data_IF_485934500070
#
_entry.id   IF_485934500070
#
_cell.length_a   1.000
_cell.length_b   1.000
_cell.length_c   1.000
_cell.angle_alpha   90.00
_cell.angle_beta   90.00
_cell.angle_gamma   90.00
#
_symmetry.space_group_name_H-M   'P 1'
#
loop_
_entity.id
_entity.type
_entity.pdbx_description
1 polymer ?
#
# COMPACT_ATOMS: atom_id res chain seq x y z
N UNK A 1 4.94 3.92 2.33
CA UNK A 1 4.07 4.38 0.78
C UNK A 1 4.08 5.22 0.35
N UNK A 2 4.73 5.93 -0.89
CA UNK A 2 4.35 6.90 -0.99
C UNK A 2 2.91 7.03 -1.85
N UNK A 3 1.95 7.73 -1.43
CA UNK A 3 0.53 7.91 -1.88
C UNK A 3 0.25 8.64 -2.74
N UNK A 4 0.61 10.19 -2.21
CA UNK A 4 0.27 11.63 -2.49
C UNK A 4 1.79 11.95 -3.79
N UNK A 5 1.52 12.49 -4.75
CA UNK A 5 2.29 12.46 -5.92
C UNK A 5 2.62 14.40 -5.96
N UNK A 6 3.57 14.87 -5.96
CA UNK A 6 3.38 16.75 -6.22
C UNK A 6 2.69 16.73 -7.45
N UNK A 7 1.83 18.04 -7.45
CA UNK A 7 1.10 18.32 -8.28
C UNK A 7 1.82 19.49 -8.94
N UNK A 8 2.87 19.71 -8.98
CA UNK A 8 4.14 20.66 -9.17
C UNK A 8 5.38 20.50 -9.29
N UNK A 9 6.05 20.68 -10.40
CA UNK A 9 7.84 21.19 -10.02
C UNK A 9 8.62 21.02 -8.93
N UNK A 10 7.69 22.06 -8.24
CA UNK A 10 8.01 22.78 -6.87
C UNK A 10 8.65 21.94 -5.84
N UNK A 11 7.74 20.53 -6.10
CA UNK A 11 7.29 19.47 -5.16
C UNK A 11 7.93 18.47 -5.73
N UNK A 12 9.20 18.93 -6.56
CA UNK A 12 10.33 17.29 -6.68
C UNK A 12 11.15 17.57 -5.43
N UNK A 13 11.53 18.62 -4.94
CA UNK A 13 12.79 18.91 -4.43
C UNK A 13 12.21 18.39 -3.15
N UNK A 14 11.28 18.39 -2.79
CA UNK A 14 10.46 17.41 -1.58
C UNK A 14 10.44 16.73 -1.72
N UNK A 15 10.28 15.66 -2.59
CA UNK A 15 10.23 13.90 -2.81
C UNK A 15 11.98 13.67 -2.30
N UNK A 16 13.20 14.18 -2.95
CA UNK A 16 14.31 13.88 -3.39
C UNK A 16 14.41 13.84 -1.03
N UNK A 17 13.99 15.15 -0.42
CA UNK A 17 14.49 14.79 0.77
C UNK A 17 13.49 13.80 1.86
N UNK A 18 12.25 13.60 0.67
CA UNK A 18 11.51 12.61 1.69
C UNK A 18 12.38 11.43 1.51
N UNK A 19 12.96 11.09 0.32
CA UNK A 19 13.54 9.91 -0.35
C UNK A 19 14.83 9.64 0.93
N UNK A 20 15.52 10.76 0.78
CA UNK A 20 16.77 10.23 1.33
C UNK A 20 16.82 10.13 3.11
N UNK A 21 15.96 10.65 3.78
CA UNK A 21 15.15 10.20 5.34
C UNK A 21 14.63 9.27 5.07
N UNK A 22 13.70 8.90 4.59
CA UNK A 22 13.22 7.20 4.24
C UNK A 22 14.36 6.44 4.26
N UNK A 23 15.31 6.33 3.25
CA UNK A 23 16.32 5.30 2.50
C UNK A 23 17.20 5.17 4.01
N UNK A 24 17.17 6.69 4.63
CA UNK A 24 18.23 6.66 6.21
C UNK A 24 17.49 5.25 6.98
N UNK A 25 16.49 5.16 6.82
CA UNK A 25 15.85 4.39 7.77
C UNK A 25 16.09 2.93 7.36
N UNK A 26 16.39 2.58 6.28
CA UNK A 26 17.10 1.02 5.64
C UNK A 26 15.84 0.52 5.86
N UNK A 27 15.17 0.83 4.84
CA UNK A 27 13.58 -0.31 4.84
C UNK A 27 14.20 -0.95 4.00
N UNK A 28 13.49 -2.43 3.97
CA UNK A 28 13.22 -3.35 2.72
C UNK A 28 12.88 -3.34 1.26
N UNK A 29 11.94 -2.38 1.30
CA UNK A 29 11.41 -1.60 0.43
C UNK A 29 10.34 -0.59 0.21
N UNK A 30 10.35 0.52 -0.71
CA UNK A 30 9.42 1.33 -1.27
C UNK A 30 8.57 1.26 -1.56
N UNK A 31 7.03 1.72 -1.99
CA UNK A 31 6.54 1.42 -2.43
C UNK A 31 5.74 2.87 -3.05
N UNK A 32 5.81 2.56 -4.90
CA UNK A 32 5.30 3.45 -5.47
C UNK A 32 4.02 3.69 -5.99
N UNK A 33 3.21 4.70 -5.79
CA UNK A 33 1.85 4.58 -6.19
C UNK A 33 1.98 5.29 -7.82
N UNK A 34 1.44 4.40 -8.64
CA UNK A 34 0.58 4.53 -10.02
C UNK A 34 -0.50 5.60 -10.29
N UNK A 35 -0.32 6.70 -10.53
CA UNK A 35 -0.87 7.31 -11.31
C UNK A 35 -2.04 6.98 -11.96
N UNK A 36 -3.36 7.60 -11.67
CA UNK A 36 -4.71 7.42 -12.41
C UNK A 36 -4.16 8.96 -13.68
N UNK A 37 -4.02 8.91 -14.54
CA UNK A 37 -3.94 9.41 -15.41
C UNK A 37 -2.85 9.67 -16.41
N UNK A 38 -3.07 8.54 -17.29
CA UNK A 38 -2.34 8.66 -18.74
C UNK A 38 -0.51 8.71 -18.70
N UNK A 39 -0.07 7.84 -19.75
CA UNK A 39 1.48 8.46 -19.77
C UNK A 39 2.17 9.00 -19.41
N UNK A 40 2.12 10.23 -19.43
CA UNK A 40 2.77 11.33 -18.32
C UNK A 40 2.80 10.43 -17.04
N UNK A 41 1.72 10.44 -16.25
CA UNK A 41 2.01 10.38 -14.59
C UNK A 41 2.81 8.67 -14.68
N UNK A 42 2.53 7.55 -15.78
CA UNK A 42 3.62 6.44 -15.54
C UNK A 42 5.01 6.82 -15.58
N UNK A 43 5.27 7.83 -16.49
CA UNK A 43 6.76 7.86 -16.34
C UNK A 43 7.37 8.52 -15.39
N UNK A 44 6.76 9.29 -14.68
CA UNK A 44 7.43 9.87 -13.36
C UNK A 44 7.48 8.30 -12.01
N UNK A 45 6.47 7.76 -12.39
CA UNK A 45 6.42 6.16 -11.47
C UNK A 45 7.66 5.59 -11.30
N UNK A 46 8.01 5.59 -12.68
CA UNK A 46 8.83 4.44 -13.49
C UNK A 46 10.10 5.43 -12.87
N UNK A 47 10.60 7.01 -13.16
CA UNK A 47 11.71 7.46 -12.68
C UNK A 47 12.01 7.19 -11.20
N UNK A 48 10.87 7.59 -10.71
CA UNK A 48 11.32 7.66 -9.35
C UNK A 48 11.34 5.87 -8.77
N UNK A 49 11.04 5.20 -9.10
CA UNK A 49 11.40 3.74 -8.77
C UNK A 49 12.71 3.50 -8.73
N UNK A 50 13.17 3.94 -10.61
CA UNK A 50 14.62 4.01 -10.69
C UNK A 50 15.52 4.68 -9.77
N UNK A 51 15.28 5.75 -9.12
CA UNK A 51 16.12 6.36 -8.25
C UNK A 51 16.20 5.53 -7.00
N UNK A 52 14.84 5.12 -6.17
CA UNK A 52 15.11 4.42 -5.36
C UNK A 52 15.55 2.78 -5.31
N UNK A 53 15.82 2.46 -6.49
CA UNK A 53 16.69 1.44 -6.85
C UNK A 53 17.92 1.75 -7.31
N UNK A 54 18.11 3.07 -7.85
CA UNK A 54 19.48 2.91 -7.81
C UNK A 54 20.42 3.77 -7.67
N UNK A 55 19.53 4.81 -6.90
CA UNK A 55 20.44 5.91 -6.10
C UNK A 55 21.06 5.26 -4.98
N UNK A 56 19.44 5.19 -4.32
CA UNK A 56 19.23 4.85 -2.97
C UNK A 56 19.71 3.36 -2.72
N UNK A 57 20.09 2.31 -3.61
CA UNK A 57 20.06 0.90 -3.10
C UNK A 57 19.27 0.11 -2.51
N UNK A 58 17.36 0.85 -2.49
CA UNK A 58 16.55 0.28 -1.67
C UNK A 58 15.36 -0.54 -2.71
N UNK A 59 15.09 -1.60 -2.40
CA UNK A 59 14.25 -2.46 -3.04
C UNK A 59 12.63 -1.75 -3.88
N UNK A 60 12.46 -0.77 -5.17
CA UNK A 60 10.95 -0.22 -5.18
C UNK A 60 9.95 -1.41 -5.07
N UNK A 61 8.75 -1.03 -5.12
CA UNK A 61 7.48 -2.00 -5.44
C UNK A 61 6.93 -1.36 -6.00
N UNK A 62 6.87 -1.33 -7.68
CA UNK A 62 6.18 -0.72 -8.27
C UNK A 62 4.34 -0.72 -8.47
N UNK A 63 3.68 0.21 -8.19
CA UNK A 63 2.16 -0.13 -8.13
C UNK A 63 1.89 -0.49 -9.72
N UNK A 64 1.41 -1.13 -9.81
CA UNK A 64 0.24 -1.30 -11.63
C UNK A 64 -1.20 -1.14 -11.27
N UNK A 65 -2.05 -0.48 -12.20
CA UNK A 65 -3.12 -0.77 -12.38
C UNK A 65 -3.83 -0.96 -13.36
N UNK A 66 -4.70 -1.96 -13.56
CA UNK A 66 -5.10 -2.36 -15.30
C UNK A 66 -6.24 -1.99 -16.10
N UNK A 67 -7.31 -1.44 -15.03
CA UNK A 67 -8.51 -0.78 -15.62
C UNK A 67 -8.40 -0.17 -16.61
N UNK A 68 -7.62 1.23 -17.21
CA UNK A 68 -7.66 2.23 -17.35
C UNK A 68 -6.66 1.49 -18.77
N UNK A 69 -6.21 0.48 -18.89
CA UNK A 69 -5.40 0.37 -19.47
C UNK A 69 -5.38 -1.38 -20.69
N UNK A 70 -5.17 -1.26 -21.75
CA UNK A 70 -5.34 -3.07 -22.23
C UNK A 70 -3.94 -3.38 -22.68
N UNK A 71 -3.87 -4.72 -23.04
CA UNK A 71 -2.71 -5.55 -22.93
C UNK A 71 -1.43 -4.69 -23.23
N UNK A 72 -1.76 -4.41 -25.05
CA UNK A 72 -0.61 -3.50 -25.68
C UNK A 72 0.09 -2.79 -24.67
N UNK A 73 -0.81 -2.00 -24.31
CA UNK A 73 -0.04 -0.89 -22.59
C UNK A 73 0.89 -1.60 -21.45
N UNK A 74 -0.26 -2.50 -21.12
CA UNK A 74 0.86 -3.75 -20.20
C UNK A 74 1.65 -4.23 -20.76
N UNK A 75 1.91 -4.39 -21.43
CA UNK A 75 2.74 -5.16 -22.20
C UNK A 75 4.30 -3.89 -22.63
N UNK A 76 4.11 -3.07 -22.87
CA UNK A 76 5.13 -1.51 -22.51
C UNK A 76 5.45 -1.19 -21.28
N UNK A 77 4.12 -1.18 -20.41
CA UNK A 77 5.05 -0.71 -19.49
C UNK A 77 5.95 -1.76 -18.22
N UNK A 78 5.58 -3.19 -18.60
CA UNK A 78 6.28 -4.31 -18.62
C UNK A 78 7.42 -4.42 -19.23
N UNK A 79 7.91 -3.76 -20.17
CA UNK A 79 8.93 -4.03 -20.95
C UNK A 79 10.60 -2.92 -20.21
N UNK A 80 9.42 -1.54 -19.61
CA UNK A 80 10.32 -0.79 -19.18
C UNK A 80 10.80 -1.17 -18.05
N UNK A 81 9.84 -1.68 -17.13
CA UNK A 81 10.29 -1.98 -15.40
C UNK A 81 11.09 -3.24 -15.83
N UNK A 82 10.83 -3.98 -16.86
CA UNK A 82 11.98 -5.05 -16.70
C UNK A 82 13.43 -4.55 -17.03
N UNK A 83 13.22 -3.60 -18.13
CA UNK A 83 14.78 -2.81 -19.02
C UNK A 83 15.17 -2.13 -17.33
N UNK A 84 14.38 -2.08 -16.62
CA UNK A 84 14.84 -0.59 -15.67
C UNK A 84 15.60 -1.34 -13.99
N UNK A 85 15.59 -3.02 -14.42
CA UNK A 85 15.53 -3.59 -13.93
C UNK A 85 14.82 -3.48 -12.38
N UNK A 86 13.55 -3.30 -12.60
CA UNK A 86 12.45 -3.24 -11.54
C UNK A 86 11.58 -4.17 -11.32
N UNK A 87 11.67 -5.02 -10.11
CA UNK A 87 11.35 -6.51 -10.42
C UNK A 87 9.91 -6.97 -9.56
N UNK A 88 9.42 -6.11 -8.84
CA UNK A 88 8.40 -6.02 -7.75
C UNK A 88 7.43 -5.03 -8.24
N UNK A 89 6.26 -5.70 -8.75
CA UNK A 89 4.93 -5.22 -8.73
C UNK A 89 3.41 -5.59 -7.88
N UNK A 90 3.35 -4.26 -7.33
CA UNK A 90 2.04 -4.32 -6.87
C UNK A 90 0.53 -4.44 -7.45
N UNK A 91 0.35 -5.21 -7.99
CA UNK A 91 -0.97 -5.69 -8.93
C UNK A 91 -1.86 -5.15 -8.38
N UNK A 92 -2.64 -3.98 -9.34
CA UNK A 92 -4.29 -3.28 -8.55
C UNK A 92 -4.80 -3.55 -9.97
N UNK A 93 -6.25 -3.85 -9.62
CA UNK A 93 -7.38 -3.04 -10.41
C UNK A 93 -7.42 -2.07 -10.56
N UNK A 94 -7.38 -1.17 -9.75
CA UNK A 94 -7.25 0.87 -9.65
C UNK A 94 -9.17 0.86 -9.79
N UNK A 95 -8.95 2.07 -9.58
CA UNK A 95 -10.31 3.01 -9.04
C UNK A 95 -11.00 3.08 -10.14
N UNK A 96 -12.43 3.07 -10.43
CA UNK A 96 -12.85 4.10 -11.50
C UNK A 96 -12.90 4.99 -11.40
N UNK A 97 -12.64 5.97 -12.58
CA UNK A 97 -12.51 7.28 -12.92
C UNK A 97 -13.33 8.10 -13.91
N UNK A 98 -14.82 8.67 -13.73
CA UNK A 98 -14.98 8.80 -15.22
C UNK A 98 -14.56 10.04 -16.28
N UNK A 99 -13.14 10.33 -15.95
CA UNK A 99 -11.95 11.08 -16.81
C UNK A 99 -11.52 10.17 -17.57
N UNK A 100 -11.36 8.64 -17.27
CA UNK A 100 -10.62 7.86 -17.94
C UNK A 100 -11.46 6.64 -18.26
N UNK A 101 -11.53 6.45 -19.35
CA UNK A 101 -12.88 5.09 -19.89
C UNK A 101 -11.86 3.59 -19.19
N UNK A 102 -12.81 2.84 -19.08
CA UNK A 102 -12.58 1.43 -18.35
C UNK A 102 -11.89 0.95 -19.75
N UNK A 103 -11.02 -0.40 -19.77
CA UNK A 103 -10.53 -1.14 -20.68
C UNK A 103 -11.19 -2.03 -20.43
N UNK A 104 -11.61 -3.37 -21.47
CA UNK A 104 -12.41 -4.23 -20.81
C UNK A 104 -11.30 -5.65 -20.97
N UNK A 105 -10.38 -5.64 -20.94
CA UNK A 105 -9.25 -6.79 -20.63
C UNK A 105 -8.60 -6.95 -19.51
N UNK A 106 -9.00 -6.40 -18.27
CA UNK A 106 -8.96 -6.69 -17.11
C UNK A 106 -9.88 -6.19 -16.06
N UNK A 107 -10.59 -7.08 -15.49
CA UNK A 107 -12.00 -6.69 -14.67
C UNK A 107 -10.92 -6.71 -13.40
N UNK A 108 -10.24 -7.43 -12.67
CA UNK A 108 -9.37 -7.69 -11.68
C UNK A 108 -7.96 -7.96 -11.63
N UNK A 109 -7.23 -7.24 -10.31
CA UNK A 109 -5.99 -7.60 -9.67
C UNK A 109 -5.19 -9.19 -10.99
N UNK A 110 -6.13 -10.01 -10.38
CA UNK A 110 -5.77 -11.38 -10.96
C UNK A 110 -5.85 -11.39 -12.26
N UNK A 111 -6.45 -10.91 -12.98
CA UNK A 111 -6.38 -10.61 -14.43
C UNK A 111 -5.12 -10.53 -15.18
N UNK A 112 -4.62 -9.20 -14.00
CA UNK A 112 -3.26 -8.91 -14.57
C UNK A 112 -2.26 -9.57 -14.25
N UNK A 113 -2.53 -10.18 -12.82
CA UNK A 113 -0.99 -11.06 -12.68
C UNK A 113 -1.16 -12.50 -13.59
N UNK A 114 -1.98 -13.12 -13.74
CA UNK A 114 -2.24 -13.44 -14.86
C UNK A 114 -1.62 -14.36 -16.07
N UNK A 115 -1.83 -12.89 -17.09
CA UNK A 115 -1.74 -12.43 -17.71
C UNK A 115 0.25 -12.07 -17.83
N UNK A 116 0.62 -11.63 -16.69
CA UNK A 116 2.21 -10.96 -17.02
C UNK A 116 3.13 -11.86 -16.60
N UNK A 117 2.47 -12.95 -15.49
CA UNK A 117 3.13 -14.09 -15.02
C UNK A 117 3.68 -15.17 -15.91
N UNK A 118 3.27 -15.25 -16.88
CA UNK A 118 3.62 -15.97 -18.36
C UNK A 118 4.47 -15.74 -18.88
N UNK A 119 4.67 -14.31 -19.02
CA UNK A 119 5.86 -13.63 -19.73
C UNK A 119 6.55 -12.73 -19.29
N UNK A 120 6.65 -12.38 -18.05
CA UNK A 120 7.83 -11.58 -17.64
C UNK A 120 7.99 -11.84 -15.71
N UNK A 121 9.32 -11.70 -15.23
CA UNK A 121 9.63 -12.62 -14.34
C UNK A 121 9.86 -11.33 -13.42
N UNK A 122 8.20 -11.01 -12.54
CA UNK A 122 8.54 -10.12 -11.98
C UNK A 122 7.22 -10.96 -10.85
N UNK A 123 8.23 -10.55 -9.44
CA UNK A 123 7.82 -10.83 -7.55
C UNK A 123 6.28 -9.60 -8.30
N UNK A 124 4.98 -10.66 -7.92
CA UNK A 124 3.78 -10.06 -7.91
C UNK A 124 2.92 -10.29 -6.47
N UNK A 125 2.85 -8.39 -5.88
CA UNK A 125 2.24 -8.49 -4.46
C UNK A 125 0.72 -7.88 -4.89
N UNK A 126 -0.06 -8.60 -4.06
CA UNK A 126 -1.79 -8.58 -3.96
C UNK A 126 -2.14 -7.72 -2.96
N UNK A 127 -3.18 -6.46 -3.16
CA UNK A 127 -3.38 -6.13 -1.84
C UNK A 127 -4.96 -7.23 -1.63
N UNK A 128 -5.27 -7.00 -0.22
CA UNK A 128 -6.28 -7.75 0.44
C UNK A 128 -6.87 -6.67 1.42
N UNK A 129 -7.94 -6.98 1.94
CA UNK A 129 -8.80 -5.87 2.52
C UNK A 129 -9.45 -6.77 3.68
N UNK A 130 -8.62 -6.59 5.29
CA UNK A 130 -9.09 -7.64 6.60
C UNK A 130 -10.61 -7.10 7.01
N UNK A 131 -10.84 -5.92 6.27
CA UNK A 131 -12.24 -5.09 6.53
C UNK A 131 -13.52 -6.07 5.58
N UNK A 132 -12.72 -6.60 4.41
CA UNK A 132 -13.27 -6.56 3.40
C UNK A 132 -13.43 -5.47 2.34
N UNK A 133 -13.53 -5.60 1.37
CA UNK A 133 -13.16 -4.91 0.07
C UNK A 133 -14.95 -4.51 -0.20
N UNK A 134 -15.59 -3.22 -0.28
CA UNK A 134 -16.90 -2.93 -0.28
C UNK A 134 -18.05 -3.47 -1.37
N UNK A 135 -17.18 -3.66 -2.46
CA UNK A 135 -17.42 -4.80 -3.78
C UNK A 135 -17.58 -6.06 -3.63
N UNK A 136 -16.65 -6.62 -2.47
CA UNK A 136 -16.71 -7.89 -2.05
C UNK A 136 -18.11 -8.45 -2.04
N UNK A 137 -18.87 -8.11 -1.23
CA UNK A 137 -20.43 -8.49 -0.45
C UNK A 137 -20.30 -9.54 0.53
N UNK A 138 -18.89 -9.20 1.53
CA UNK A 138 -18.23 -10.52 2.85
C UNK A 138 -17.17 -10.99 2.24
N UNK A 139 -16.97 -11.56 4.33
CA UNK A 139 -15.92 -12.18 4.32
C UNK A 139 -15.64 -13.55 3.29
N UNK A 140 -16.19 -14.12 3.27
CA UNK A 140 -16.38 -15.66 2.12
C UNK A 140 -16.14 -15.24 0.65
N UNK A 141 -16.53 -13.96 0.22
CA UNK A 141 -16.55 -13.86 -1.22
C UNK A 141 -14.98 -12.93 -0.92
N UNK A 142 -14.63 -12.21 -0.36
CA UNK A 142 -13.13 -11.40 -0.10
C UNK A 142 -11.93 -12.85 -0.25
N UNK A 143 -12.49 -13.64 0.75
CA UNK A 143 -10.92 -14.62 0.76
C UNK A 143 -11.16 -15.28 -0.78
N UNK A 144 -12.12 -15.77 -1.61
CA UNK A 144 -12.26 -16.40 -2.75
C UNK A 144 -11.63 -15.66 -3.38
N UNK A 145 -11.67 -14.49 -3.83
CA UNK A 145 -11.15 -13.43 -4.57
C UNK A 145 -9.85 -13.56 -4.58
N UNK A 146 -9.72 -12.98 -3.07
CA UNK A 146 -7.91 -13.25 -2.48
C UNK A 146 -6.99 -14.35 -3.04
N UNK A 147 -7.57 -15.33 -2.99
CA UNK A 147 -7.64 -16.64 -3.41
C UNK A 147 -7.51 -17.23 -5.07
N UNK A 148 -8.43 -16.45 -5.13
CA UNK A 148 -7.97 -16.13 -6.82
C UNK A 148 -6.46 -15.58 -7.73
N UNK A 149 -6.41 -14.50 -6.68
CA UNK A 149 -5.36 -13.47 -6.89
C UNK A 149 -3.44 -14.07 -6.40
N UNK A 150 -4.28 -14.91 -5.01
CA UNK A 150 -2.82 -16.04 -5.18
C UNK A 150 -2.49 -16.88 -6.37
N UNK A 151 -3.49 -17.87 -6.40
CA UNK A 151 -3.44 -18.88 -7.58
C UNK A 151 -2.97 -18.34 -9.01
N UNK A 152 -3.41 -17.03 -9.70
CA UNK A 152 -2.76 -16.06 -10.16
C UNK A 152 -1.06 -15.72 -10.16
N UNK A 153 -0.81 -15.79 -9.28
CA UNK A 153 0.71 -15.88 -8.69
C UNK A 153 0.98 -14.42 -8.40
N UNK A 154 0.30 -14.17 -7.07
CA UNK A 154 0.75 -13.27 -6.01
C UNK A 154 1.17 -13.98 -5.12
N UNK A 155 2.36 -13.73 -4.64
CA UNK A 155 3.49 -14.12 -4.10
C UNK A 155 3.65 -13.30 -2.19
N UNK A 156 3.15 -11.97 -2.50
CA UNK A 156 3.02 -11.32 -0.82
C UNK A 156 1.42 -10.59 -1.26
N UNK A 157 1.35 -10.73 -0.25
CA UNK A 157 0.20 -9.64 -0.17
C UNK A 157 0.02 -8.30 1.11
N UNK A 158 -0.35 -7.29 0.48
CA UNK A 158 -0.33 -5.93 1.17
C UNK A 158 -1.99 -5.67 1.39
N UNK A 159 -2.01 -5.75 3.17
CA UNK A 159 -3.19 -5.11 3.61
C UNK A 159 -3.88 -3.39 3.11
N UNK A 160 -4.72 -3.48 3.11
CA UNK A 160 -5.70 -2.38 3.26
C UNK A 160 -4.97 -1.46 5.39
N UNK A 161 -4.91 -0.17 5.10
CA UNK A 161 -4.99 0.23 6.11
C UNK A 161 -6.46 -0.10 7.08
N UNK A 162 -6.00 -1.06 8.49
CA UNK A 162 -6.86 -0.74 9.55
C UNK A 162 -6.37 -0.36 10.58
N UNK A 163 -7.05 -0.55 11.99
CA UNK A 163 -7.17 0.12 13.27
C UNK A 163 -7.38 -0.83 14.25
N UNK A 164 -8.05 -1.65 14.06
CA UNK A 164 -8.26 -2.54 14.88
C UNK A 164 -7.43 -3.97 14.40
N UNK A 165 -6.58 -4.67 15.37
CA UNK A 165 -5.94 -5.22 15.47
C UNK A 165 -6.42 -7.17 15.49
N UNK A 166 -7.38 -7.10 16.05
CA UNK A 166 -8.16 -8.47 16.23
C UNK A 166 -8.98 -8.61 14.91
N UNK A 167 -9.19 -7.68 13.58
CA UNK A 167 -9.98 -7.55 12.98
C UNK A 167 -8.58 -8.26 11.60
N UNK A 168 -7.39 -7.91 11.43
CA UNK A 168 -6.58 -8.70 10.68
C UNK A 168 -5.92 -9.54 11.25
N UNK A 169 -5.66 -9.84 12.16
CA UNK A 169 -5.34 -11.26 12.95
C UNK A 169 -6.52 -12.07 12.76
N UNK A 170 -8.14 -12.25 12.71
CA UNK A 170 -8.63 -12.49 12.53
C UNK A 170 -9.10 -13.10 10.80
N UNK A 171 -8.91 -12.06 10.28
CA UNK A 171 -8.24 -12.26 8.70
C UNK A 171 -7.40 -12.96 8.11
N UNK A 172 -6.05 -13.27 8.61
CA UNK A 172 -5.28 -14.13 8.48
C UNK A 172 -5.58 -15.44 8.86
N UNK A 173 -6.58 -15.62 10.20
CA UNK A 173 -6.84 -16.97 10.24
C UNK A 173 -7.83 -17.34 9.21
N UNK A 174 -9.08 -16.92 8.40
CA UNK A 174 -9.28 -16.81 7.28
C UNK A 174 -8.85 -17.41 6.14
N UNK A 175 -7.41 -16.85 5.74
CA UNK A 175 -6.26 -16.96 4.59
C UNK A 175 -5.78 -18.20 4.99
N UNK A 176 -5.28 -18.46 6.59
CA UNK A 176 -5.14 -20.01 6.81
C UNK A 176 -5.81 -20.93 5.95
N UNK A 177 -6.85 -21.08 6.85
CA UNK A 177 -8.34 -21.91 6.85
C UNK A 177 -8.92 -21.85 5.16
N UNK A 178 -8.13 -20.90 3.84
CA UNK A 178 -8.41 -21.17 2.91
C UNK A 178 -7.09 -21.51 2.06
N UNK A 179 -6.10 -22.08 2.78
CA UNK A 179 -4.58 -22.33 2.37
C UNK A 179 -4.27 -21.17 1.03
N UNK A 180 -3.94 -19.94 1.80
CA UNK A 180 -3.14 -19.03 1.33
C UNK A 180 -2.00 -18.77 2.29
N UNK A 181 -0.87 -19.22 1.59
CA UNK A 181 -0.10 -20.00 2.43
C UNK A 181 1.01 -18.50 1.53
N UNK A 182 0.78 -17.46 1.60
CA UNK A 182 1.77 -16.57 1.21
C UNK A 182 1.56 -15.20 2.05
N UNK A 183 2.39 -14.79 2.30
CA UNK A 183 2.94 -13.26 3.51
C UNK A 183 1.80 -12.44 3.37
N UNK A 184 1.55 -11.97 4.45
CA UNK A 184 0.36 -10.89 4.34
C UNK A 184 0.78 -9.87 5.52
N UNK A 185 1.17 -9.09 4.36
CA UNK A 185 2.05 -7.78 5.65
C UNK A 185 0.75 -7.28 6.10
N UNK A 186 0.92 -6.47 7.11
CA UNK A 186 -0.35 -5.66 7.64
C UNK A 186 0.08 -4.32 7.29
N UNK A 187 -0.87 -3.14 6.94
CA UNK A 187 -0.57 -2.07 6.39
C UNK A 187 -1.05 -1.01 7.31
N UNK A 188 -0.01 -0.05 8.24
CA UNK A 188 -0.42 0.20 9.23
C UNK A 188 -0.35 2.24 8.69
N UNK A 189 -1.04 2.72 9.13
CA UNK A 189 -1.01 4.26 8.86
C UNK A 189 -1.13 4.82 10.13
N UNK A 190 -0.52 5.48 10.48
CA UNK A 190 -0.62 6.79 11.51
C UNK A 190 -1.31 8.00 10.85
N UNK A 191 -2.40 7.97 11.90
CA UNK A 191 -3.55 9.07 11.93
C UNK A 191 -2.76 10.71 12.95
N UNK A 192 -2.81 11.52 11.91
CA UNK A 192 -1.92 12.52 12.62
C UNK A 192 -2.56 14.10 12.15
N UNK A 193 -3.77 13.86 11.23
CA UNK A 193 -4.78 15.27 11.59
C UNK A 193 -6.13 14.68 10.89
N UNK A 194 -7.21 15.34 11.43
CA UNK A 194 -8.57 14.73 11.45
C UNK A 194 -9.34 15.09 9.75
N UNK A 195 -8.28 15.94 9.16
CA UNK A 195 -8.99 15.80 7.89
C UNK A 195 -8.73 14.52 6.84
N UNK A 196 -7.43 13.87 7.37
CA UNK A 196 -7.29 12.58 7.14
C UNK A 196 -7.71 11.47 7.30
N UNK A 197 -8.39 11.72 8.93
CA UNK A 197 -9.47 10.36 9.17
C UNK A 197 -10.58 10.37 8.48
N UNK A 198 -11.26 11.86 8.37
CA UNK A 198 -12.56 11.87 7.49
C UNK A 198 -12.46 11.33 5.98
N UNK A 199 -11.30 11.63 5.35
CA UNK A 199 -10.95 11.12 4.18
C UNK A 199 -10.99 9.97 4.41
N UNK A 200 -10.14 8.57 5.39
CA UNK A 200 -10.23 7.70 5.30
C UNK A 200 -11.54 6.73 5.50
N UNK A 201 -12.31 6.94 6.53
CA UNK A 201 -13.35 6.60 6.73
C UNK A 201 -13.85 6.57 5.20
N UNK A 202 -14.24 7.40 4.32
CA UNK A 202 -15.24 7.97 3.49
C UNK A 202 -14.89 6.59 2.51
N UNK A 203 -13.39 6.88 2.12
CA UNK A 203 -12.56 6.07 0.92
C UNK A 203 -12.31 4.79 0.66
N UNK A 204 -11.82 4.64 2.26
CA UNK A 204 -11.84 3.36 2.27
C UNK A 204 -12.16 2.27 2.91
N UNK A 205 -13.61 2.76 3.87
CA UNK A 205 -14.71 1.98 4.47
C UNK A 205 -14.08 1.48 5.41
N UNK A 206 -13.05 1.60 6.26
CA UNK A 206 -12.62 1.36 7.66
C UNK A 206 -13.00 1.59 8.61
N UNK A 207 -13.21 0.87 9.47
CA UNK A 207 -14.15 0.67 11.47
C UNK A 207 -13.02 1.47 12.11
N UNK A 208 -13.21 2.50 12.67
CA UNK A 208 -12.37 3.08 14.05
C UNK A 208 -13.25 2.20 15.20
N UNK A 209 -12.43 1.90 15.71
CA UNK A 209 -12.26 1.28 17.54
C UNK A 209 -12.94 2.55 18.10
N UNK A 210 -13.23 2.53 19.06
CA UNK A 210 -14.34 3.47 19.81
C UNK A 210 -13.06 4.08 20.92
N UNK A 211 -12.41 3.23 21.38
CA UNK A 211 -10.85 3.95 21.81
C UNK A 211 -9.95 5.11 21.24
N UNK A 212 -10.20 4.40 19.41
CA UNK A 212 -9.30 5.18 18.77
C UNK A 212 -10.52 6.87 18.40
N UNK A 213 -11.55 6.59 18.48
CA UNK A 213 -12.22 7.35 18.16
C UNK A 213 -12.41 8.63 19.52
N UNK A 214 -12.23 8.37 20.55
CA UNK A 214 -12.16 9.03 21.83
C UNK A 214 -10.93 9.98 21.31
N UNK A 215 -10.20 9.31 21.52
CA UNK A 215 -8.60 9.82 20.93
C UNK A 215 -8.88 11.32 20.17
N UNK A 216 -9.39 10.88 18.91
CA UNK A 216 -9.45 11.81 17.60
C UNK A 216 -10.31 13.18 18.20
N UNK A 217 -11.45 12.44 18.96
CA UNK A 217 -12.43 13.70 19.34
C UNK A 217 -11.81 14.84 20.49
N UNK A 218 -10.88 13.92 21.33
CA UNK A 218 -10.28 14.46 22.37
C UNK A 218 -9.07 15.18 21.98
N UNK A 219 -8.63 15.65 20.78
CA UNK A 219 -7.79 16.33 20.56
C UNK A 219 -7.71 16.83 18.92
N UNK A 220 -8.83 16.74 18.19
CA UNK A 220 -8.96 17.57 16.87
C UNK A 220 -8.68 18.53 16.29
N UNK A 221 -9.15 19.75 17.64
CA UNK A 221 -8.63 21.10 18.00
C UNK A 221 -7.00 21.04 17.99
N UNK A 222 -6.61 20.67 18.50
CA UNK A 222 -4.89 20.74 19.08
C UNK A 222 -4.15 19.72 18.04
N UNK A 223 -3.85 19.94 16.81
CA UNK A 223 -3.27 19.36 16.27
C UNK A 223 -1.34 18.70 16.46
N UNK A 224 -0.85 19.34 17.22
CA UNK A 224 0.65 18.34 18.33
C UNK A 224 -0.40 17.13 19.16
N UNK A 225 -0.67 17.72 20.02
CA UNK A 225 -1.55 16.76 20.49
C UNK A 225 -1.99 15.22 19.80
N UNK A 226 -2.32 15.73 18.43
CA UNK A 226 -3.53 14.55 17.49
C UNK A 226 -2.76 13.79 17.37
N UNK A 227 -1.50 14.59 16.58
CA UNK A 227 -0.26 13.87 15.88
C UNK A 227 0.56 12.82 17.29
N UNK A 228 0.93 13.85 18.35
CA UNK A 228 1.63 12.61 19.42
C UNK A 228 0.36 11.45 20.07
N UNK A 229 -0.98 11.29 19.74
CA UNK A 229 -1.31 10.24 20.35
C UNK A 229 -1.55 9.59 19.24
N UNK A 230 -1.90 10.11 17.54
CA UNK A 230 -2.10 9.09 17.20
C UNK A 230 -0.67 8.32 16.56
N UNK A 231 0.60 8.84 16.74
CA UNK A 231 1.78 8.24 16.69
C UNK A 231 1.64 7.19 17.69
N UNK A 232 1.48 7.54 18.71
CA UNK A 232 0.96 6.36 20.02
C UNK A 232 0.33 5.58 20.02
N UNK A 233 -0.65 5.46 19.28
CA UNK A 233 -1.81 4.36 18.96
C UNK A 233 -1.30 3.51 18.09
N UNK A 234 -0.55 4.15 16.63
CA UNK A 234 0.36 3.24 15.60
C UNK A 234 1.08 2.68 15.99
N UNK A 235 2.24 3.45 17.15
CA UNK A 235 3.33 2.16 17.09
C UNK A 235 2.80 1.30 18.51
N UNK A 236 1.57 1.97 19.85
CA UNK A 236 0.92 0.45 20.08
C UNK A 236 0.14 -0.61 19.92
N UNK A 237 -0.40 -0.63 17.99
CA UNK A 237 -0.75 -1.11 17.38
C UNK A 237 0.71 -2.41 16.78
N UNK A 238 1.52 -1.45 16.33
CA UNK A 238 2.84 -2.25 15.81
C UNK A 238 3.30 -3.09 16.55
N UNK A 239 3.55 -2.78 17.82
CA UNK A 239 4.15 -3.70 18.58
C UNK A 239 3.23 -4.70 19.33
N UNK A 240 1.45 -5.00 19.27
CA UNK A 240 0.86 -5.78 19.65
C UNK A 240 0.80 -6.97 18.11
N UNK A 241 1.36 -6.22 17.10
CA UNK A 241 1.01 -7.15 15.56
C UNK A 241 2.34 -7.99 15.93
N UNK A 242 3.69 -7.35 16.35
CA UNK A 242 4.99 -8.11 16.37
C UNK A 242 4.65 -9.24 17.16
N UNK A 243 4.19 -8.68 18.69
CA UNK A 243 4.36 -10.24 19.05
C UNK A 243 2.72 -10.91 18.80
N UNK A 244 2.29 -10.98 17.65
CA UNK A 244 1.38 -11.89 17.28
C UNK A 244 2.30 -12.52 15.90
N UNK A 245 3.68 -12.46 15.72
CA UNK A 245 4.50 -13.26 14.70
C UNK A 245 4.00 -12.99 13.34
N UNK A 246 3.81 -11.60 12.84
CA UNK A 246 4.18 -11.44 11.35
C UNK A 246 5.07 -11.07 11.00
N UNK A 247 4.68 -11.40 9.68
CA UNK A 247 6.17 -11.14 8.69
C UNK A 247 6.93 -9.77 8.20
N UNK A 248 6.32 -9.12 8.42
CA UNK A 248 7.04 -7.55 8.99
C UNK A 248 5.34 -6.97 8.46
N UNK A 249 5.85 -4.99 8.39
CA UNK A 249 4.97 -4.11 8.52
C UNK A 249 5.10 -3.48 7.37
N UNK A 250 4.25 -3.04 6.41
CA UNK A 250 3.65 -2.17 5.49
C UNK A 250 3.60 -0.48 6.20
N UNK A 251 4.47 0.52 6.09
CA UNK A 251 3.91 1.49 7.13
C UNK A 251 3.65 2.81 5.67
N UNK A 252 2.51 3.00 6.11
CA UNK A 252 1.66 4.52 5.02
C UNK A 252 2.31 5.85 5.29
N UNK A 253 3.33 6.79 5.31
CA UNK A 253 3.93 7.83 5.80
C UNK A 253 2.81 8.68 4.87
N UNK A 254 2.62 8.60 4.00
CA UNK A 254 1.71 9.20 3.30
C UNK A 254 2.79 10.97 2.97
N UNK A 255 4.10 10.66 2.07
CA UNK A 255 5.47 11.43 2.25
C UNK A 255 5.95 12.07 3.60
N UNK A 256 5.71 11.93 4.46
CA UNK A 256 5.84 12.30 5.86
C UNK A 256 6.74 12.11 6.25
N UNK A 257 8.33 11.78 6.00
CA UNK A 257 9.26 11.16 6.81
C UNK A 257 9.73 11.35 7.67
N UNK A 258 8.58 12.42 8.24
CA UNK A 258 8.66 12.37 10.11
C UNK A 258 8.41 11.24 11.00
N UNK A 259 6.74 10.74 10.35
CA UNK A 259 6.19 10.15 10.50
C UNK A 259 6.83 8.77 10.33
N UNK A 260 7.64 8.24 9.39
CA UNK A 260 8.19 7.11 9.19
C UNK A 260 9.60 7.01 10.48
N UNK A 261 10.17 7.86 10.21
CA UNK A 261 11.35 8.39 11.59
C UNK A 261 11.02 8.03 12.85
N UNK A 262 9.88 8.44 13.39
CA UNK A 262 9.14 8.63 15.21
C UNK A 262 8.46 6.90 14.57
N UNK A 263 8.17 6.40 13.94
CA UNK A 263 7.38 4.57 14.15
C UNK A 263 8.68 4.04 14.04
N UNK A 264 9.95 4.03 13.12
CA UNK A 264 11.23 3.50 13.17
C UNK A 264 12.07 3.73 14.65
N UNK A 265 12.15 4.83 14.91
CA UNK A 265 12.75 5.01 16.67
C UNK A 265 11.84 4.04 17.48
N UNK A 266 10.66 4.42 17.76
CA UNK A 266 10.04 3.69 18.61
C UNK A 266 9.95 2.36 18.52
N UNK A 267 10.34 1.38 17.72
CA UNK A 267 10.30 -0.05 17.16
C UNK A 267 11.93 -0.60 17.00
N UNK A 268 12.86 0.37 17.38
CA UNK A 268 14.34 -0.23 16.65
C UNK A 268 14.93 -0.87 17.64
N UNK A 269 14.19 -1.20 18.50
CA UNK A 269 14.71 -2.57 19.95
C UNK A 269 14.15 -3.55 20.01
N UNK A 270 12.74 -3.31 19.21
CA UNK A 270 12.02 -4.36 19.49
C UNK A 270 12.32 -5.35 18.26
N UNK A 271 12.69 -4.98 16.80
CA UNK A 271 12.57 -5.26 15.95
C UNK A 271 14.37 -5.87 15.51
#
# INVERSE_FOLDING_TARGET
CIRDRPKKDSELSNIDETLAVLCELEPDYISVTFGAGGSSNCNRTIELAKKIKHEYHVEPVVHLTSLHYNKAEIDEFAKVLSESGLENVLALRGDKNPNFPEKNDFSHASDLIAYMKGKWDFCFLGACYPECHPESGGVINEIRHLKTKVNAGAEVLLSQLFFDNDIFLRFQEYCRVADINVPVIPGIMPVINAAQIKRMITMCGVAFPARFEKIIHRYEDNKEALFDAGMSYALSQIIDLLVSDIEGIHLYTMNNPLVARRICEGIRNII
#
